data_IF_922004633327
#
_entry.id   IF_922004633327
#
_cell.length_a   1.000
_cell.length_b   1.000
_cell.length_c   1.000
_cell.angle_alpha   90.00
_cell.angle_beta   90.00
_cell.angle_gamma   90.00
#
_symmetry.space_group_name_H-M   'P 1'
#
loop_
_entity.id
_entity.type
_entity.pdbx_description
1 polymer ?
#
# COMPACT_ATOMS: atom_id res chain seq x y z
N UNK A 1 34.52 54.73 25.90
CA UNK A 1 35.38 53.89 26.93
C UNK A 1 35.27 52.71 26.01
N UNK A 2 36.76 52.42 25.06
CA UNK A 2 37.39 51.15 25.13
C UNK A 2 36.77 50.49 24.81
N UNK A 3 36.37 49.39 23.80
CA UNK A 3 37.70 48.89 23.04
C UNK A 3 38.44 47.76 22.85
N UNK A 4 38.00 47.43 21.43
CA UNK A 4 38.90 46.09 20.99
C UNK A 4 38.17 44.64 21.02
N UNK A 5 37.54 44.80 19.24
CA UNK A 5 38.64 44.34 18.12
C UNK A 5 39.74 43.19 18.75
N UNK A 6 39.58 42.14 17.91
CA UNK A 6 40.52 40.95 17.02
C UNK A 6 39.54 39.65 16.56
N UNK A 7 39.12 39.58 15.39
CA UNK A 7 39.81 39.20 14.64
C UNK A 7 40.18 37.63 14.59
N UNK A 8 39.48 36.63 13.16
CA UNK A 8 40.48 35.51 12.52
C UNK A 8 39.78 34.19 12.88
N UNK A 9 39.53 33.52 11.84
CA UNK A 9 40.20 33.38 11.06
C UNK A 9 39.22 32.55 9.64
N UNK A 10 38.85 32.54 8.73
CA UNK A 10 38.28 31.83 8.05
C UNK A 10 39.46 30.82 7.11
N UNK A 11 38.72 30.10 6.49
CA UNK A 11 39.78 29.03 5.97
C UNK A 11 39.99 27.60 6.47
N UNK A 12 39.25 26.80 5.76
CA UNK A 12 39.97 25.77 4.35
C UNK A 12 38.84 24.72 4.08
N UNK A 13 38.39 25.66 2.81
CA UNK A 13 38.39 24.10 1.93
C UNK A 13 39.22 24.57 0.48
N UNK A 14 39.59 23.43 0.09
CA UNK A 14 40.71 23.35 -1.02
C UNK A 14 41.67 22.60 -0.73
N UNK A 15 41.92 21.38 -1.07
CA UNK A 15 43.04 20.20 -1.12
C UNK A 15 42.62 18.82 -1.22
N UNK A 16 42.32 19.03 -2.77
CA UNK A 16 42.63 17.24 -3.52
C UNK A 16 42.01 17.48 -4.86
N UNK A 17 43.42 18.25 -5.44
CA UNK A 17 43.63 17.36 -6.76
C UNK A 17 45.45 18.12 -6.66
N UNK A 18 45.96 17.19 -7.08
CA UNK A 18 47.36 17.61 -7.75
C UNK A 18 48.57 16.61 -7.28
N UNK A 19 48.59 16.14 -7.63
CA UNK A 19 50.06 15.03 -7.70
C UNK A 19 49.72 14.16 -9.07
N UNK A 20 50.55 15.12 -10.11
CA UNK A 20 50.72 14.42 -11.50
C UNK A 20 51.78 14.83 -12.03
N UNK A 21 52.99 14.64 -11.82
CA UNK A 21 54.21 15.15 -12.84
C UNK A 21 55.54 15.10 -11.66
N UNK A 22 56.50 14.37 -12.18
CA UNK A 22 57.99 14.94 -12.54
C UNK A 22 58.79 13.15 -12.62
N UNK A 23 58.63 13.09 -13.66
CA UNK A 23 59.67 13.30 -14.59
C UNK A 23 61.35 12.54 -13.76
N UNK A 24 61.55 11.48 -13.99
CA UNK A 24 63.21 10.81 -14.12
C UNK A 24 63.57 9.88 -15.23
N UNK A 25 64.06 10.62 -15.80
CA UNK A 25 65.18 9.49 -16.57
C UNK A 25 66.24 8.92 -16.86
N UNK A 26 66.35 7.48 -16.88
CA UNK A 26 67.76 6.75 -16.35
C UNK A 26 67.52 6.01 -17.53
N UNK A 27 68.72 6.26 -18.59
CA UNK A 27 69.01 5.29 -19.55
C UNK A 27 69.42 4.16 -18.93
N UNK A 28 68.90 2.93 -19.21
CA UNK A 28 69.70 1.43 -19.10
C UNK A 28 69.25 0.73 -20.33
N UNK A 29 70.46 0.63 -21.11
CA UNK A 29 70.97 -0.24 -22.66
C UNK A 29 70.76 -1.88 -22.23
N UNK A 30 70.15 -2.52 -22.69
CA UNK A 30 70.05 -3.88 -22.36
C UNK A 30 69.74 -4.89 -23.90
N UNK A 31 70.93 -5.52 -24.43
CA UNK A 31 70.91 -5.91 -25.15
C UNK A 31 69.71 -6.62 -25.80
N UNK A 32 69.52 -7.02 -27.52
CA UNK A 32 68.51 -7.32 -27.89
C UNK A 32 69.39 -9.55 -27.84
N UNK A 33 68.85 -9.88 -27.10
CA UNK A 33 68.63 -11.31 -27.81
C UNK A 33 67.62 -11.94 -28.31
N UNK A 34 67.42 -12.02 -29.22
CA UNK A 34 66.67 -12.91 -29.93
C UNK A 34 66.43 -14.35 -30.06
N UNK A 35 65.36 -14.59 -28.88
CA UNK A 35 65.12 -15.62 -28.49
C UNK A 35 63.82 -16.51 -29.47
N UNK A 36 63.69 -17.46 -30.00
CA UNK A 36 62.70 -17.82 -30.89
C UNK A 36 60.72 -17.59 -30.25
N UNK A 37 60.68 -16.67 -30.87
CA UNK A 37 58.94 -16.29 -29.91
C UNK A 37 58.07 -17.75 -30.75
N UNK A 38 57.74 -18.23 -29.51
CA UNK A 38 57.01 -19.02 -29.21
C UNK A 38 55.72 -18.32 -29.17
N UNK A 39 54.92 -19.31 -30.07
CA UNK A 39 53.03 -18.77 -30.48
C UNK A 39 52.77 -18.75 -29.20
N UNK A 40 52.52 -17.76 -28.75
CA UNK A 40 51.23 -17.89 -27.38
C UNK A 40 50.11 -18.27 -28.13
N UNK A 41 49.71 -19.50 -27.83
CA UNK A 41 48.45 -20.16 -28.46
C UNK A 41 47.53 -19.46 -27.18
N UNK A 42 46.65 -18.60 -28.12
CA UNK A 42 45.73 -18.16 -27.27
C UNK A 42 44.48 -18.57 -26.76
N UNK A 43 44.48 -18.72 -25.52
CA UNK A 43 43.60 -19.63 -24.75
C UNK A 43 42.20 -18.63 -25.49
N UNK A 44 41.69 -19.42 -26.70
CA UNK A 44 40.10 -19.02 -26.84
C UNK A 44 39.49 -19.30 -25.07
N UNK A 45 38.73 -18.26 -24.77
CA UNK A 45 38.10 -18.31 -23.61
C UNK A 45 36.62 -19.16 -24.47
N UNK A 46 36.54 -20.12 -23.98
CA UNK A 46 35.38 -21.09 -24.05
C UNK A 46 34.48 -20.01 -24.31
N UNK A 47 33.73 -19.98 -25.32
CA UNK A 47 32.23 -19.01 -25.79
C UNK A 47 31.61 -19.51 -24.70
N UNK A 48 30.86 -18.92 -23.65
CA UNK A 48 29.67 -18.78 -22.99
C UNK A 48 28.24 -18.43 -23.42
N UNK A 49 28.35 -19.66 -24.40
CA UNK A 49 26.66 -19.76 -24.92
C UNK A 49 25.75 -19.74 -23.93
N UNK A 50 25.80 -19.67 -22.89
CA UNK A 50 24.80 -19.81 -22.08
C UNK A 50 24.60 -18.60 -21.32
N UNK A 51 25.62 -17.66 -21.55
CA UNK A 51 25.72 -16.03 -21.40
C UNK A 51 24.96 -15.46 -22.48
N UNK A 52 25.12 -15.95 -23.59
CA UNK A 52 24.48 -15.35 -25.27
C UNK A 52 23.06 -16.23 -24.72
N UNK A 53 22.47 -17.01 -24.59
CA UNK A 53 21.48 -17.20 -24.81
C UNK A 53 20.64 -16.90 -23.46
N UNK A 54 20.84 -16.53 -22.79
CA UNK A 54 20.53 -15.61 -21.40
C UNK A 54 20.09 -13.99 -21.73
N UNK A 55 21.00 -14.09 -22.50
CA UNK A 55 21.13 -12.17 -23.57
C UNK A 55 20.11 -12.18 -24.66
N UNK A 56 19.78 -13.24 -25.17
CA UNK A 56 18.94 -13.08 -26.35
C UNK A 56 17.56 -13.63 -25.96
N UNK A 57 17.72 -14.07 -25.00
CA UNK A 57 16.16 -14.36 -24.11
C UNK A 57 15.96 -12.73 -23.16
N UNK A 58 16.79 -12.42 -23.12
CA UNK A 58 16.40 -10.96 -22.31
C UNK A 58 15.99 -9.94 -23.10
N UNK A 59 16.71 -9.87 -25.00
CA UNK A 59 16.31 -8.89 -26.01
C UNK A 59 14.83 -9.95 -26.29
N UNK A 60 14.39 -10.39 -25.83
CA UNK A 60 12.68 -11.76 -26.37
C UNK A 60 13.44 -12.08 -27.91
N UNK A 61 14.82 -11.97 -28.46
CA UNK A 61 15.33 -12.97 -29.32
C UNK A 61 15.61 -14.13 -28.72
N UNK A 62 13.95 -14.86 -29.50
CA UNK A 62 13.62 -16.47 -28.63
C UNK A 62 14.41 -17.26 -30.16
N UNK A 63 14.22 -16.66 -31.15
CA UNK A 63 14.85 -17.09 -32.45
C UNK A 63 16.28 -17.75 -32.20
N UNK A 64 16.83 -16.53 -32.40
CA UNK A 64 18.22 -16.65 -31.80
C UNK A 64 18.90 -17.48 -30.08
N UNK A 65 18.12 -17.45 -29.68
CA UNK A 65 18.47 -18.15 -28.32
C UNK A 65 18.15 -19.89 -28.22
N UNK A 66 16.76 -20.40 -29.43
CA UNK A 66 16.84 -21.50 -29.25
C UNK A 66 18.30 -21.81 -30.65
N UNK A 67 18.44 -21.17 -31.70
CA UNK A 67 19.54 -21.22 -32.56
C UNK A 67 20.85 -22.01 -32.28
N UNK A 68 21.31 -21.19 -30.59
CA UNK A 68 21.92 -21.45 -29.66
C UNK A 68 22.52 -22.49 -29.36
N UNK A 69 21.27 -22.79 -29.05
CA UNK A 69 21.43 -24.39 -28.01
C UNK A 69 21.10 -25.30 -28.67
N UNK A 70 20.37 -25.30 -29.76
CA UNK A 70 20.43 -26.48 -30.98
C UNK A 70 21.69 -26.46 -31.58
N UNK A 71 22.51 -25.61 -32.03
CA UNK A 71 23.89 -25.78 -32.34
C UNK A 71 24.59 -26.38 -31.38
N UNK A 72 24.80 -25.65 -29.61
CA UNK A 72 25.02 -26.72 -28.46
C UNK A 72 24.52 -28.51 -28.90
N UNK A 73 23.48 -28.56 -28.90
CA UNK A 73 22.83 -29.86 -29.52
C UNK A 73 23.98 -30.66 -30.18
N UNK A 74 23.78 -30.07 -31.28
CA UNK A 74 24.48 -30.99 -32.21
C UNK A 74 25.90 -31.26 -31.96
N UNK A 75 26.66 -30.20 -31.53
CA UNK A 75 28.05 -29.93 -31.06
C UNK A 75 28.28 -31.51 -30.05
N UNK A 76 27.56 -31.22 -28.63
CA UNK A 76 27.88 -32.11 -27.66
C UNK A 76 26.43 -32.77 -27.33
N UNK A 77 25.92 -34.01 -28.47
CA UNK A 77 25.30 -34.55 -28.25
C UNK A 77 24.56 -35.96 -27.00
N UNK A 78 25.88 -35.65 -26.53
CA UNK A 78 25.53 -36.97 -25.19
C UNK A 78 25.86 -35.85 -24.19
N UNK A 79 26.02 -34.95 -23.99
CA UNK A 79 25.31 -33.52 -22.44
C UNK A 79 24.45 -33.52 -22.50
N UNK A 80 23.75 -34.32 -21.19
CA UNK A 80 22.15 -34.41 -21.31
C UNK A 80 21.45 -32.92 -20.79
N UNK A 81 22.72 -31.78 -19.92
CA UNK A 81 22.27 -30.66 -19.38
C UNK A 81 21.94 -29.56 -20.87
N UNK A 82 22.29 -29.84 -22.00
CA UNK A 82 22.35 -29.08 -22.86
C UNK A 82 20.19 -28.64 -23.42
N UNK A 83 19.88 -29.99 -23.75
CA UNK A 83 18.32 -29.91 -23.86
C UNK A 83 17.19 -29.30 -22.77
N UNK A 84 17.81 -29.68 -21.62
CA UNK A 84 17.16 -28.61 -20.29
C UNK A 84 17.35 -27.11 -20.63
N UNK A 85 18.62 -26.44 -21.29
CA UNK A 85 18.34 -25.54 -21.97
C UNK A 85 17.37 -24.88 -22.72
N UNK A 86 17.08 -25.68 -23.95
CA UNK A 86 16.25 -25.41 -24.94
C UNK A 86 15.00 -25.74 -24.56
N UNK A 87 14.24 -26.71 -23.20
CA UNK A 87 13.03 -26.06 -23.05
C UNK A 87 13.25 -25.20 -22.17
N UNK A 88 14.20 -24.75 -21.11
CA UNK A 88 13.61 -22.98 -20.60
C UNK A 88 13.42 -22.04 -21.75
N UNK A 89 14.16 -22.30 -22.80
CA UNK A 89 14.09 -20.99 -23.83
C UNK A 89 12.54 -21.26 -24.48
N UNK A 90 11.78 -22.06 -24.69
CA UNK A 90 11.17 -22.54 -24.97
C UNK A 90 9.61 -22.43 -23.65
N UNK A 91 10.21 -22.51 -22.27
CA UNK A 91 9.10 -21.91 -22.03
C UNK A 91 9.39 -20.77 -21.69
N UNK A 92 10.48 -20.13 -21.74
CA UNK A 92 10.02 -18.22 -21.53
C UNK A 92 9.84 -17.48 -22.20
N UNK A 93 9.56 -18.42 -23.57
CA UNK A 93 9.08 -18.17 -24.81
C UNK A 93 7.66 -18.18 -24.89
N UNK A 94 6.89 -18.62 -24.00
CA UNK A 94 5.22 -19.10 -23.79
C UNK A 94 5.25 -20.52 -24.90
N UNK A 95 5.99 -21.18 -25.37
CA UNK A 95 5.56 -22.50 -26.05
C UNK A 95 4.91 -23.48 -25.03
N UNK A 96 4.51 -23.37 -24.16
CA UNK A 96 3.89 -24.05 -23.30
C UNK A 96 3.81 -25.33 -23.41
N UNK A 97 3.77 -25.85 -24.34
CA UNK A 97 3.58 -27.25 -24.67
C UNK A 97 4.47 -27.78 -25.61
N UNK A 98 5.17 -27.25 -26.14
CA UNK A 98 6.74 -28.10 -26.20
C UNK A 98 7.92 -27.79 -25.56
N UNK A 99 7.48 -27.04 -24.26
CA UNK A 99 8.24 -27.05 -23.17
C UNK A 99 8.09 -28.10 -22.19
N UNK A 100 6.97 -28.40 -22.02
CA UNK A 100 5.79 -29.67 -21.44
C UNK A 100 6.75 -30.92 -22.10
N UNK A 101 6.64 -31.01 -23.15
CA UNK A 101 6.88 -32.25 -24.12
C UNK A 101 8.49 -32.22 -23.83
N UNK A 102 9.06 -31.54 -23.57
CA UNK A 102 10.58 -31.49 -23.47
C UNK A 102 11.19 -31.93 -22.09
N UNK A 103 10.96 -31.09 -21.36
CA UNK A 103 10.97 -31.55 -19.51
C UNK A 103 10.57 -32.32 -19.07
N UNK A 104 9.16 -32.87 -19.67
CA UNK A 104 8.53 -34.57 -19.61
C UNK A 104 9.21 -35.50 -19.99
N UNK A 105 10.46 -35.21 -21.79
CA UNK A 105 11.20 -36.53 -21.81
C UNK A 105 12.72 -36.26 -20.65
N UNK A 106 12.91 -35.28 -20.24
CA UNK A 106 13.91 -35.14 -19.75
C UNK A 106 13.73 -35.59 -18.31
N UNK A 107 12.95 -35.51 -17.37
CA UNK A 107 12.62 -35.78 -15.78
C UNK A 107 12.59 -37.36 -15.82
N UNK A 108 11.86 -38.03 -17.08
CA UNK A 108 11.99 -39.54 -17.23
C UNK A 108 13.21 -39.87 -18.05
N UNK A 109 14.11 -39.27 -18.56
CA UNK A 109 15.87 -39.80 -18.67
C UNK A 109 16.73 -39.13 -17.29
N UNK A 110 15.99 -38.68 -16.41
CA UNK A 110 17.21 -37.73 -15.89
C UNK A 110 16.08 -38.11 -14.38
N UNK A 111 15.47 -38.41 -14.00
CA UNK A 111 14.73 -38.47 -12.73
C UNK A 111 15.02 -37.77 -11.61
N UNK A 112 16.16 -37.62 -11.02
CA UNK A 112 16.94 -37.02 -10.08
C UNK A 112 18.12 -35.67 -10.17
N UNK A 113 17.12 -34.82 -11.34
CA UNK A 113 17.71 -33.61 -11.69
C UNK A 113 16.58 -32.65 -11.25
N UNK A 114 16.46 -31.92 -10.18
CA UNK A 114 15.50 -31.26 -9.65
C UNK A 114 15.50 -29.76 -10.56
N UNK A 115 16.06 -29.39 -11.72
CA UNK A 115 16.06 -28.36 -12.45
C UNK A 115 14.93 -28.51 -13.48
N UNK A 116 14.99 -30.12 -14.04
CA UNK A 116 13.68 -30.42 -15.00
C UNK A 116 12.44 -30.78 -14.03
N UNK A 117 12.65 -31.03 -13.12
CA UNK A 117 10.93 -31.17 -11.88
C UNK A 117 10.98 -29.89 -12.07
N UNK A 118 11.36 -28.44 -11.58
CA UNK A 118 10.88 -27.13 -11.56
C UNK A 118 11.07 -26.81 -12.92
N UNK A 119 11.61 -27.40 -14.26
CA UNK A 119 10.77 -26.90 -15.19
C UNK A 119 9.56 -26.72 -15.61
N UNK A 120 9.51 -28.26 -15.00
CA UNK A 120 8.28 -28.85 -15.48
C UNK A 120 7.28 -28.41 -14.62
N UNK A 121 7.22 -28.17 -13.50
CA UNK A 121 6.23 -27.59 -12.37
C UNK A 121 5.81 -26.64 -12.60
N UNK A 122 6.88 -25.02 -13.45
CA UNK A 122 6.71 -24.01 -13.69
C UNK A 122 5.72 -24.37 -15.44
N UNK A 123 5.86 -25.00 -16.05
CA UNK A 123 5.16 -25.13 -17.10
C UNK A 123 3.64 -25.72 -16.40
N UNK A 124 3.79 -26.13 -16.00
CA UNK A 124 2.13 -26.68 -15.29
C UNK A 124 1.53 -25.87 -14.56
N UNK A 125 1.82 -25.03 -14.06
CA UNK A 125 2.04 -23.60 -13.47
C UNK A 125 1.67 -22.89 -14.39
N UNK A 126 1.98 -22.48 -15.46
CA UNK A 126 1.18 -21.54 -16.15
C UNK A 126 0.27 -22.38 -17.18
N UNK A 127 0.00 -23.42 -17.34
CA UNK A 127 -1.01 -23.72 -17.77
C UNK A 127 -2.38 -23.98 -16.78
N UNK A 128 -2.42 -23.89 -15.87
CA UNK A 128 -3.40 -23.61 -14.78
C UNK A 128 -3.75 -25.19 -14.14
N UNK A 129 -2.46 -26.04 -14.58
CA UNK A 129 -2.53 -27.32 -14.17
C UNK A 129 -2.23 -27.52 -12.73
N UNK A 130 -2.68 -26.96 -11.39
CA UNK A 130 -2.26 -26.61 -10.57
C UNK A 130 -2.02 -28.36 -9.30
N UNK A 131 -2.72 -28.89 -9.85
CA UNK A 131 -1.99 -30.77 -8.73
C UNK A 131 -0.73 -31.05 -9.19
N UNK A 132 -0.54 -30.85 -10.78
CA UNK A 132 0.24 -31.30 -11.39
C UNK A 132 1.62 -30.65 -11.07
N UNK A 133 1.81 -29.35 -11.45
CA UNK A 133 2.38 -28.28 -10.61
C UNK A 133 2.62 -28.60 -9.19
N UNK A 134 2.25 -28.84 -8.54
CA UNK A 134 2.49 -29.48 -6.74
C UNK A 134 3.20 -30.57 -6.95
N UNK A 135 2.99 -31.91 -7.57
CA UNK A 135 3.45 -32.90 -7.82
C UNK A 135 5.02 -32.32 -8.45
N UNK A 136 5.20 -32.08 -9.23
CA UNK A 136 6.61 -31.16 -9.75
C UNK A 136 7.45 -31.23 -8.74
N UNK A 137 6.77 -29.71 -8.08
CA UNK A 137 7.65 -29.46 -7.37
C UNK A 137 7.59 -29.51 -6.12
N UNK A 138 7.12 -30.47 -5.39
CA UNK A 138 7.56 -31.49 -4.25
C UNK A 138 8.79 -32.61 -4.26
N UNK A 139 8.71 -32.95 -6.06
CA UNK A 139 9.73 -33.66 -6.38
C UNK A 139 11.25 -33.35 -6.34
N UNK A 140 11.20 -31.49 -6.80
CA UNK A 140 11.97 -31.33 -7.10
C UNK A 140 12.85 -30.62 -5.25
N UNK A 141 11.87 -30.51 -4.42
CA UNK A 141 11.86 -30.19 -3.27
C UNK A 141 12.61 -31.42 -2.42
N UNK A 142 11.86 -32.19 -3.14
CA UNK A 142 12.38 -33.57 -2.82
C UNK A 142 13.92 -33.93 -2.41
N UNK A 143 14.12 -33.76 -4.15
CA UNK A 143 15.80 -34.19 -4.49
C UNK A 143 17.04 -32.82 -4.30
N UNK A 144 16.43 -31.77 -4.13
CA UNK A 144 17.25 -30.65 -3.01
C UNK A 144 16.62 -29.82 -2.12
N UNK A 145 16.32 -30.67 -1.08
CA UNK A 145 15.41 -29.62 0.48
C UNK A 145 15.89 -28.23 0.72
N UNK A 146 17.63 -28.58 0.02
CA UNK A 146 18.24 -27.01 0.95
C UNK A 146 17.86 -25.62 0.02
N UNK A 147 17.33 -25.70 -1.43
CA UNK A 147 17.61 -25.00 -2.40
C UNK A 147 16.60 -24.29 -2.42
N UNK A 148 16.43 -23.04 -2.07
CA UNK A 148 15.98 -21.75 -1.55
C UNK A 148 14.75 -21.81 -2.63
N UNK A 149 15.00 -21.35 -4.16
CA UNK A 149 14.30 -21.07 -4.88
C UNK A 149 13.49 -22.44 -5.72
N UNK A 150 13.56 -23.68 -4.96
CA UNK A 150 12.56 -24.73 -5.26
C UNK A 150 11.53 -24.70 -4.57
N UNK A 151 11.81 -24.36 -3.15
CA UNK A 151 10.80 -23.92 -1.82
C UNK A 151 10.16 -22.79 -2.59
N UNK A 152 10.51 -21.48 -2.64
CA UNK A 152 10.31 -20.38 -3.73
C UNK A 152 8.81 -20.87 -4.49
N UNK A 153 9.42 -21.54 -5.63
CA UNK A 153 8.57 -22.34 -6.52
C UNK A 153 7.27 -22.72 -6.30
N UNK A 154 7.71 -23.64 -5.08
CA UNK A 154 6.13 -24.62 -4.40
C UNK A 154 5.20 -23.26 -3.96
N UNK A 155 6.02 -22.91 -3.09
CA UNK A 155 5.15 -21.72 -2.48
C UNK A 155 3.95 -20.77 -3.41
N UNK A 156 5.13 -20.49 -4.68
CA UNK A 156 3.86 -19.91 -5.39
C UNK A 156 2.72 -20.76 -5.99
N UNK A 157 2.91 -22.24 -6.22
CA UNK A 157 1.88 -23.05 -6.65
C UNK A 157 0.67 -23.14 -5.56
N UNK A 158 1.40 -23.25 -4.04
CA UNK A 158 0.62 -23.39 -3.07
C UNK A 158 -0.17 -21.85 -3.16
N UNK A 159 -0.05 -20.84 -3.36
CA UNK A 159 -0.64 -19.61 -3.50
C UNK A 159 -1.74 -19.71 -4.95
N UNK A 160 -0.94 -19.96 -5.91
CA UNK A 160 -2.13 -20.29 -6.87
C UNK A 160 -3.55 -21.67 -6.69
N UNK A 161 -2.91 -22.86 -5.75
CA UNK A 161 -3.75 -23.10 -5.10
C UNK A 161 -5.29 -22.76 -4.24
N UNK A 162 -5.08 -21.55 -3.69
CA UNK A 162 -5.05 -20.68 -2.63
C UNK A 162 -5.03 -21.52 -1.02
N UNK A 163 -3.95 -21.43 -1.42
CA UNK A 163 -3.18 -22.57 0.19
C UNK A 163 -2.09 -21.29 0.96
N UNK A 164 -2.89 -20.32 1.31
CA UNK A 164 -1.45 -18.97 1.53
C UNK A 164 -1.30 -19.45 2.91
N UNK A 165 -1.55 -20.05 3.96
CA UNK A 165 -0.74 -20.73 4.87
C UNK A 165 0.29 -21.52 5.15
N UNK A 166 -0.10 -22.67 4.06
CA UNK A 166 1.06 -23.41 3.61
C UNK A 166 1.95 -22.80 2.44
N UNK A 167 2.12 -21.90 1.67
CA UNK A 167 2.99 -21.21 1.40
C UNK A 167 3.85 -20.45 2.25
N UNK A 168 3.12 -19.13 3.26
CA UNK A 168 3.65 -18.48 4.04
C UNK A 168 4.56 -19.55 5.02
N UNK A 169 4.58 -20.81 5.39
CA UNK A 169 5.55 -21.95 5.77
C UNK A 169 6.83 -21.68 4.93
N UNK A 170 6.67 -22.11 3.64
CA UNK A 170 7.58 -22.76 2.92
C UNK A 170 8.37 -21.33 2.47
N UNK A 171 8.08 -20.14 2.41
CA UNK A 171 9.15 -18.82 2.08
C UNK A 171 9.64 -18.13 3.41
N UNK A 172 8.28 -18.41 5.18
CA UNK A 172 9.37 -18.63 5.87
C UNK A 172 10.24 -19.09 6.18
N UNK A 173 10.23 -21.10 5.46
CA UNK A 173 11.71 -21.35 5.39
C UNK A 173 13.32 -20.93 4.48
N UNK A 174 12.45 -20.29 2.96
CA UNK A 174 13.47 -20.14 2.46
C UNK A 174 14.15 -18.84 3.28
N UNK A 175 13.27 -17.54 3.99
CA UNK A 175 13.72 -16.69 4.93
C UNK A 175 14.99 -17.34 6.15
N UNK A 176 14.21 -18.14 6.89
CA UNK A 176 15.65 -18.68 7.87
C UNK A 176 16.54 -19.15 6.83
N UNK A 177 17.07 -19.71 6.19
CA UNK A 177 18.18 -19.55 5.51
C UNK A 177 18.91 -18.80 4.89
N UNK A 178 17.77 -18.08 4.06
CA UNK A 178 18.98 -16.50 3.23
C UNK A 178 17.54 -15.55 3.45
N UNK A 179 18.02 -14.76 4.62
CA UNK A 179 17.30 -13.97 5.26
C UNK A 179 17.36 -12.17 4.03
N UNK A 180 18.19 -12.21 3.37
CA UNK A 180 18.55 -11.72 2.38
C UNK A 180 17.33 -11.48 1.18
N UNK A 181 17.49 -12.81 1.24
CA UNK A 181 16.27 -13.21 -0.21
C UNK A 181 14.68 -11.60 -0.50
N UNK A 182 14.96 -11.10 -1.43
CA UNK A 182 13.97 -10.12 -1.22
C UNK A 182 12.66 -10.35 -2.04
N UNK A 183 12.92 -11.69 -2.54
CA UNK A 183 11.57 -12.19 -3.61
C UNK A 183 10.90 -13.20 -2.50
N UNK A 184 11.36 -13.92 -1.68
CA UNK A 184 10.79 -14.76 -0.64
C UNK A 184 10.29 -13.52 0.78
N UNK A 185 10.73 -12.28 0.39
CA UNK A 185 10.25 -11.20 1.16
C UNK A 185 8.83 -10.57 0.95
N UNK A 186 9.14 -10.26 -0.06
CA UNK A 186 8.03 -9.76 -0.46
C UNK A 186 7.03 -10.49 -1.00
N UNK A 187 7.35 -11.69 -1.80
CA UNK A 187 6.23 -12.68 -1.62
C UNK A 187 5.60 -12.93 -0.02
N UNK A 188 5.79 -13.05 0.98
CA UNK A 188 5.66 -13.79 2.60
C UNK A 188 4.99 -12.09 2.59
N UNK A 189 5.39 -10.84 2.01
CA UNK A 189 5.05 -9.55 2.85
C UNK A 189 3.43 -9.78 2.14
N UNK A 190 3.01 -9.94 0.52
CA UNK A 190 2.12 -10.09 -0.41
C UNK A 190 1.01 -11.43 0.23
N UNK A 191 1.60 -12.22 0.84
CA UNK A 191 0.80 -13.78 1.63
C UNK A 191 0.42 -13.17 3.49
N UNK A 192 1.18 -12.15 3.58
CA UNK A 192 0.39 -11.35 4.98
C UNK A 192 -1.13 -10.70 4.72
N UNK A 193 -2.22 -11.87 4.49
CA UNK A 193 -3.59 -11.45 3.99
C UNK A 193 -4.03 -10.41 4.20
N UNK A 194 -4.81 -9.38 3.60
CA UNK A 194 -5.15 -8.36 3.35
C UNK A 194 -5.72 -8.31 5.01
N UNK A 195 -5.06 -7.30 5.69
CA UNK A 195 -5.54 -6.47 7.15
C UNK A 195 -7.43 -7.04 6.99
N UNK A 196 -8.20 -7.66 7.59
CA UNK A 196 -9.01 -7.79 7.44
C UNK A 196 -9.84 -6.93 8.84
N UNK A 197 -9.19 -6.72 9.84
CA UNK A 197 -9.59 -6.04 10.86
C UNK A 197 -8.68 -4.58 11.12
N UNK A 198 -9.51 -3.67 11.96
CA UNK A 198 -8.55 -2.68 11.99
C UNK A 198 -9.14 -2.10 13.00
N UNK A 199 -8.52 -1.70 14.05
CA UNK A 199 -8.53 -1.05 15.38
C UNK A 199 -8.29 -0.08 15.85
N UNK A 200 -9.16 1.39 16.15
CA UNK A 200 -8.94 3.08 16.09
C UNK A 200 -9.52 3.17 17.38
N UNK A 201 -8.33 4.23 18.43
CA UNK A 201 -8.62 4.72 19.45
C UNK A 201 -7.98 5.99 19.50
N UNK A 202 -8.99 6.87 19.81
CA UNK A 202 -8.85 8.53 19.28
C UNK A 202 -9.13 9.20 20.57
N UNK A 203 -9.22 10.61 20.82
CA UNK A 203 -9.13 11.39 21.51
C UNK A 203 -9.39 12.89 20.74
N UNK A 204 -10.60 13.92 20.84
CA UNK A 204 -10.39 15.25 20.75
C UNK A 204 -11.23 15.51 21.82
N UNK A 205 -11.13 17.12 21.27
CA UNK A 205 -11.44 17.95 22.63
C UNK A 205 -11.57 20.01 21.67
N UNK A 206 -13.01 20.12 22.29
CA UNK A 206 -13.35 20.92 21.64
C UNK A 206 -12.85 22.47 23.00
N UNK A 207 -12.55 23.69 22.38
CA UNK A 207 -12.22 24.99 23.80
C UNK A 207 -12.95 25.62 23.32
N UNK A 208 -14.04 26.59 23.73
CA UNK A 208 -14.92 27.23 23.68
C UNK A 208 -14.45 28.59 24.51
N UNK A 209 -14.94 29.98 23.85
CA UNK A 209 -14.84 31.27 24.26
C UNK A 209 -16.05 31.42 25.18
N UNK A 210 -17.07 30.87 25.24
CA UNK A 210 -18.28 30.81 26.10
C UNK A 210 -18.64 29.81 27.03
N UNK A 211 -18.11 28.81 26.88
CA UNK A 211 -18.37 27.66 28.03
C UNK A 211 -17.15 26.85 28.02
N UNK A 212 -17.62 25.71 29.02
CA UNK A 212 -16.28 24.73 29.52
C UNK A 212 -16.24 24.01 28.06
N UNK A 213 -14.90 23.72 28.18
CA UNK A 213 -14.53 22.14 27.35
C UNK A 213 -15.34 21.19 27.23
N UNK A 214 -15.35 20.46 26.02
CA UNK A 214 -16.04 19.05 25.71
C UNK A 214 -14.69 17.99 25.49
N UNK A 215 -14.70 16.95 25.92
CA UNK A 215 -13.78 16.21 25.48
C UNK A 215 -14.69 14.97 25.00
N UNK A 216 -14.03 14.20 24.10
CA UNK A 216 -14.71 13.35 23.36
C UNK A 216 -13.60 11.66 23.23
N UNK A 217 -13.77 10.61 23.73
CA UNK A 217 -12.84 9.93 23.86
C UNK A 217 -13.51 8.52 23.02
N UNK A 218 -12.78 7.67 21.84
CA UNK A 218 -13.77 6.76 21.47
C UNK A 218 -12.62 5.28 21.19
N UNK A 219 -13.55 4.49 20.68
CA UNK A 219 -12.50 3.30 20.26
C UNK A 219 -13.84 2.69 18.84
N UNK A 220 -12.92 2.25 17.94
CA UNK A 220 -13.85 1.89 17.16
C UNK A 220 -13.23 0.02 16.17
N UNK A 221 -13.67 -0.69 15.72
CA UNK A 221 -13.32 -1.81 15.33
C UNK A 221 -14.28 -1.94 13.71
N UNK A 222 -13.44 -2.17 12.87
CA UNK A 222 -13.78 -2.46 11.70
C UNK A 222 -13.85 -3.60 10.81
N UNK A 223 -14.23 -4.27 10.27
CA UNK A 223 -13.89 -6.34 10.24
C UNK A 223 -14.73 -6.02 8.47
N UNK A 224 -13.30 -6.48 7.77
CA UNK A 224 -13.51 -7.20 6.54
C UNK A 224 -13.81 -8.75 6.22
N UNK A 225 -14.87 -9.07 6.25
CA UNK A 225 -15.43 -10.62 6.34
C UNK A 225 -15.38 -11.05 5.03
N UNK A 226 -15.37 -10.42 3.97
CA UNK A 226 -15.33 -10.76 2.58
C UNK A 226 -14.70 -9.33 1.90
N UNK A 227 -14.79 -9.94 0.25
CA UNK A 227 -14.82 -8.21 -1.01
C UNK A 227 -15.75 -7.72 -0.81
N UNK A 228 -16.95 -8.60 -0.12
CA UNK A 228 -18.70 -8.07 -0.42
C UNK A 228 -18.86 -6.90 0.93
N UNK A 229 -18.42 -7.66 1.84
CA UNK A 229 -19.05 -7.52 3.52
C UNK A 229 -18.06 -6.76 4.46
N UNK A 230 -18.61 -5.63 4.91
CA UNK A 230 -17.24 -4.91 6.39
C UNK A 230 -18.70 -4.84 7.51
N UNK A 231 -17.76 -5.12 8.28
CA UNK A 231 -18.86 -4.51 9.84
C UNK A 231 -17.98 -3.46 10.37
N UNK A 232 -19.05 -2.20 10.73
CA UNK A 232 -18.58 -1.52 11.81
C UNK A 232 -19.08 -1.53 13.37
N UNK A 233 -17.71 -1.60 14.47
CA UNK A 233 -18.82 -1.08 16.03
C UNK A 233 -17.60 -0.03 16.22
N UNK A 234 -18.52 1.40 17.09
CA UNK A 234 -17.71 1.83 17.98
C UNK A 234 -18.26 2.20 19.35
N UNK A 235 -17.21 2.61 20.70
CA UNK A 235 -17.75 3.17 21.10
C UNK A 235 -17.66 4.41 21.55
N UNK A 236 -18.06 5.06 21.80
CA UNK A 236 -18.03 6.70 22.13
C UNK A 236 -17.96 7.04 23.86
N UNK A 237 -17.53 7.53 24.63
CA UNK A 237 -17.42 8.44 25.47
C UNK A 237 -17.22 10.18 25.62
N UNK A 238 -18.41 10.72 25.63
CA UNK A 238 -18.27 12.26 25.64
C UNK A 238 -18.30 12.89 27.34
N UNK A 239 -18.08 13.55 27.18
CA UNK A 239 -18.11 14.55 28.30
C UNK A 239 -18.59 16.36 27.89
N UNK A 240 -19.80 16.57 27.89
CA UNK A 240 -20.10 17.79 27.20
C UNK A 240 -20.96 18.70 28.61
N UNK A 241 -20.77 20.13 28.64
CA UNK A 241 -20.97 20.86 29.78
C UNK A 241 -21.13 20.19 31.16
N UNK A 242 -19.79 19.34 31.73
CA UNK A 242 -20.03 18.57 32.42
C UNK A 242 -20.77 17.15 32.90
N UNK A 243 -21.29 16.84 31.33
CA UNK A 243 -22.17 15.34 31.92
C UNK A 243 -21.63 14.63 31.13
N UNK A 244 -21.15 13.85 30.87
CA UNK A 244 -20.79 12.64 30.41
C UNK A 244 -21.70 11.23 30.13
N UNK A 245 -21.55 11.21 28.72
CA UNK A 245 -22.45 10.13 28.10
C UNK A 245 -21.84 9.61 27.36
N UNK A 246 -22.24 7.63 27.27
CA UNK A 246 -21.51 6.71 26.44
C UNK A 246 -22.88 6.56 25.37
N UNK A 247 -21.54 6.04 23.93
CA UNK A 247 -22.74 5.87 22.91
C UNK A 247 -21.83 4.70 22.30
N UNK A 248 -23.20 3.73 21.69
CA UNK A 248 -22.77 2.68 20.90
C UNK A 248 -23.15 2.61 19.85
N UNK A 249 -21.92 2.98 18.13
CA UNK A 249 -22.66 2.71 17.17
C UNK A 249 -22.52 1.52 16.45
N UNK A 250 -23.40 0.93 15.14
CA UNK A 250 -22.82 -0.14 14.46
C UNK A 250 -23.71 -0.38 13.26
N UNK A 251 -22.77 -0.74 12.00
CA UNK A 251 -22.86 -0.87 10.85
C UNK A 251 -22.87 -1.62 9.94
N UNK A 252 -23.17 -2.04 9.00
CA UNK A 252 -22.89 -3.10 7.88
C UNK A 252 -22.55 -2.33 6.46
N UNK A 253 -21.69 -2.98 5.76
CA UNK A 253 -21.17 -2.23 4.15
C UNK A 253 -21.42 -3.33 3.21
N UNK A 254 -22.31 -3.26 2.21
CA UNK A 254 -22.16 -4.58 1.24
C UNK A 254 -21.59 -3.47 -0.06
N UNK A 255 -20.59 -4.20 -0.28
CA UNK A 255 -19.86 -3.55 -1.55
C UNK A 255 -20.08 -4.35 -3.18
N UNK A 256 -20.22 -3.83 -3.88
CA UNK A 256 -20.79 -4.97 -4.99
C UNK A 256 -19.67 -3.89 -5.85
N UNK A 257 -19.31 -4.62 -7.14
CA UNK A 257 -18.23 -3.73 -8.48
C UNK A 257 -18.66 -3.35 -9.20
N UNK A 258 -20.31 -3.43 -9.57
CA UNK A 258 -21.08 -2.58 -10.36
C UNK A 258 -21.55 -1.36 -9.94
N UNK A 259 -21.98 -1.88 -8.42
CA UNK A 259 -22.87 -0.41 -8.04
C UNK A 259 -22.17 0.10 -6.77
N UNK A 260 -21.12 0.23 -6.63
CA UNK A 260 -20.06 0.78 -5.39
C UNK A 260 -20.85 -0.21 -3.91
N UNK A 261 -20.73 0.64 -3.14
CA UNK A 261 -21.02 0.17 -1.87
C UNK A 261 -22.33 1.50 -1.02
N UNK A 262 -22.91 0.03 -0.76
CA UNK A 262 -24.42 0.61 0.61
C UNK A 262 -23.80 -0.02 2.10
N UNK A 263 -24.06 1.40 2.47
CA UNK A 263 -23.52 1.18 4.21
C UNK A 263 -25.02 1.53 4.98
N UNK A 264 -25.60 0.74 6.08
CA UNK A 264 -26.63 0.83 6.64
C UNK A 264 -26.38 0.65 8.54
N UNK A 265 -26.55 2.06 9.10
CA UNK A 265 -26.62 1.64 10.69
C UNK A 265 -27.01 2.37 11.36
N UNK A 266 -26.81 2.47 12.80
CA UNK A 266 -27.49 3.25 13.86
C UNK A 266 -26.78 2.92 15.01
N UNK A 267 -26.89 4.18 16.07
CA UNK A 267 -26.17 4.20 17.28
C UNK A 267 -27.56 4.07 18.39
N UNK A 268 -27.31 3.92 19.55
CA UNK A 268 -27.93 4.11 20.68
C UNK A 268 -27.17 4.26 22.06
N UNK A 269 -28.07 5.78 22.79
CA UNK A 269 -27.09 5.72 24.03
C UNK A 269 -28.23 5.69 25.15
N UNK A 270 -27.63 6.24 26.26
CA UNK A 270 -28.60 6.62 27.20
C UNK A 270 -29.13 8.15 26.90
N UNK A 271 -30.57 7.95 27.78
CA UNK A 271 -31.28 9.57 27.12
C UNK A 271 -30.62 10.37 28.58
N UNK A 272 -29.98 11.19 27.79
CA UNK A 272 -29.06 12.31 28.50
C UNK A 272 -29.21 13.79 28.29
N UNK A 273 -29.66 13.96 27.04
CA UNK A 273 -30.14 15.67 26.36
C UNK A 273 -28.36 15.70 25.80
N UNK A 274 -27.91 15.39 25.86
CA UNK A 274 -26.39 15.87 25.19
C UNK A 274 -26.20 14.88 24.01
N UNK A 275 -26.41 13.89 24.01
CA UNK A 275 -26.24 13.03 22.82
C UNK A 275 -27.82 12.52 22.54
N UNK A 276 -27.90 12.07 21.06
CA UNK A 276 -28.83 11.27 20.56
C UNK A 276 -29.11 9.83 21.39
N UNK A 277 -30.31 9.92 22.12
CA UNK A 277 -30.83 8.39 22.41
C UNK A 277 -30.72 7.39 21.32
N UNK A 278 -31.25 7.91 20.11
CA UNK A 278 -30.90 6.95 19.14
C UNK A 278 -30.22 7.34 17.63
N UNK A 279 -30.04 6.71 16.57
CA UNK A 279 -29.72 7.32 15.46
C UNK A 279 -29.70 6.05 14.63
N UNK A 280 -29.82 6.76 13.15
CA UNK A 280 -30.19 5.29 12.09
C UNK A 280 -28.84 6.12 10.86
N UNK A 281 -28.51 5.86 10.29
CA UNK A 281 -27.82 5.95 8.94
C UNK A 281 -27.80 5.03 7.87
N UNK A 282 -27.43 5.92 7.16
CA UNK A 282 -27.76 4.76 5.46
C UNK A 282 -26.45 6.30 4.21
N UNK A 283 -25.46 5.37 3.99
CA UNK A 283 -24.87 6.12 2.71
C UNK A 283 -24.35 4.84 2.08
N UNK A 284 -24.50 5.64 0.64
CA UNK A 284 -24.23 5.46 -0.87
C UNK A 284 -23.34 5.54 -1.52
N UNK A 285 -21.81 5.15 -1.90
CA UNK A 285 -21.09 5.55 -2.25
C UNK A 285 -20.43 5.14 -4.02
N UNK A 286 -19.95 5.75 -4.44
CA UNK A 286 -19.09 4.83 -6.04
C UNK A 286 -18.56 5.74 -6.66
N UNK A 287 -17.39 4.99 -6.96
CA UNK A 287 -16.02 5.39 -7.44
C UNK A 287 -16.24 5.12 -9.20
N UNK A 288 -15.49 6.03 -10.06
CA UNK A 288 -14.91 5.90 -11.07
C UNK A 288 -13.48 6.32 -11.38
N UNK A 289 -12.73 4.95 -12.22
CA UNK A 289 -11.41 5.11 -12.58
C UNK A 289 -11.45 6.27 -13.67
N UNK A 290 -10.69 7.41 -13.94
CA UNK A 290 -10.52 8.00 -15.46
C UNK A 290 -9.36 7.85 -15.75
N UNK A 291 -8.70 7.81 -17.22
CA UNK A 291 -7.96 7.92 -17.94
C UNK A 291 -6.30 8.40 -17.00
N UNK A 292 -5.38 7.43 -17.20
CA UNK A 292 -4.25 7.76 -16.22
C UNK A 292 -3.12 9.19 -17.10
N UNK A 293 -3.69 9.32 -18.06
CA UNK A 293 -3.14 10.23 -18.96
C UNK A 293 -3.71 11.81 -18.77
N UNK A 294 -4.68 12.07 -18.35
CA UNK A 294 -5.75 13.13 -17.70
C UNK A 294 -5.56 13.50 -16.21
N UNK A 295 -5.42 14.53 -16.06
CA UNK A 295 -5.25 15.44 -15.01
C UNK A 295 -6.37 14.67 -13.86
N UNK A 296 -7.53 14.17 -14.35
CA UNK A 296 -8.48 13.95 -13.29
C UNK A 296 -8.03 12.40 -13.30
N UNK A 297 -7.81 11.61 -12.16
CA UNK A 297 -7.81 10.05 -11.74
C UNK A 297 -8.70 9.44 -11.66
N UNK A 298 -9.78 10.12 -10.90
CA UNK A 298 -11.13 9.32 -10.95
C UNK A 298 -11.90 10.46 -10.01
N UNK A 299 -13.22 9.75 -9.75
CA UNK A 299 -14.05 10.81 -9.11
C UNK A 299 -14.80 9.59 -8.45
N UNK A 300 -15.33 9.92 -7.35
CA UNK A 300 -16.05 8.98 -6.18
C UNK A 300 -17.40 9.96 -5.70
N UNK A 301 -18.32 9.81 -5.58
CA UNK A 301 -19.38 10.26 -5.53
C UNK A 301 -19.89 9.81 -4.04
N UNK A 302 -20.66 10.57 -2.95
CA UNK A 302 -20.83 9.57 -1.45
C UNK A 302 -22.13 10.62 -1.52
N UNK A 303 -23.59 9.77 -0.93
CA UNK A 303 -24.72 10.38 -0.67
C UNK A 303 -24.78 9.62 0.66
N UNK A 304 -25.27 10.64 1.52
CA UNK A 304 -25.56 10.12 3.10
C UNK A 304 -27.13 10.41 3.50
N UNK A 305 -27.53 9.85 4.45
CA UNK A 305 -28.60 10.39 5.36
C UNK A 305 -28.53 9.80 6.95
N UNK A 306 -28.40 10.67 7.83
CA UNK A 306 -28.68 10.38 9.17
C UNK A 306 -29.93 11.31 10.19
N UNK A 307 -30.23 10.10 10.40
CA UNK A 307 -31.31 10.39 11.60
C UNK A 307 -30.54 10.04 13.15
N UNK A 308 -31.16 11.39 14.15
CA UNK A 308 -31.57 11.82 15.42
C UNK A 308 -32.05 11.65 16.16
N UNK A 309 -32.24 11.31 17.11
CA UNK A 309 -33.43 11.03 18.21
C UNK A 309 -33.23 11.62 19.22
N UNK A 310 -32.91 13.35 19.28
CA UNK A 310 -33.02 13.37 21.11
C UNK A 310 -34.18 13.43 21.54
N UNK A 311 -34.02 13.79 23.09
CA UNK A 311 -35.33 13.69 24.16
C UNK A 311 -36.25 14.92 23.27
N UNK A 312 -36.04 15.95 23.44
CA UNK A 312 -36.75 17.15 22.82
C UNK A 312 -36.56 17.31 21.10
N UNK A 313 -35.42 16.56 20.71
CA UNK A 313 -35.32 17.32 19.18
C UNK A 313 -35.33 15.46 18.40
N UNK A 314 -35.55 16.41 16.78
CA UNK A 314 -35.42 15.29 15.72
C UNK A 314 -34.38 16.32 14.67
N UNK A 315 -33.24 15.52 14.38
CA UNK A 315 -32.67 15.66 13.34
C UNK A 315 -32.68 14.88 11.99
N UNK A 316 -32.68 15.54 10.85
CA UNK A 316 -32.09 14.63 9.80
C UNK A 316 -30.90 15.78 8.98
N UNK A 317 -30.00 14.78 8.49
CA UNK A 317 -29.05 15.50 7.85
C UNK A 317 -28.50 14.49 6.17
N UNK A 318 -28.87 15.28 5.32
CA UNK A 318 -28.04 14.39 4.19
C UNK A 318 -27.12 15.31 3.44
N UNK A 319 -26.20 14.02 3.29
CA UNK A 319 -24.67 14.75 3.03
C UNK A 319 -24.88 14.12 1.51
N UNK A 320 -24.06 15.29 0.85
CA UNK A 320 -23.43 15.16 -0.50
C UNK A 320 -21.92 15.11 -0.61
N UNK A 321 -21.12 14.17 -1.26
CA UNK A 321 -19.94 14.66 -1.29
C UNK A 321 -19.24 14.18 -2.78
N UNK A 322 -18.08 14.98 -3.69
CA UNK A 322 -17.70 14.75 -4.23
C UNK A 322 -16.21 14.79 -3.82
N UNK A 323 -15.73 13.62 -4.17
CA UNK A 323 -14.17 13.22 -3.91
C UNK A 323 -13.64 13.45 -5.14
N UNK A 324 -12.39 14.07 -5.91
CA UNK A 324 -11.68 13.87 -7.29
C UNK A 324 -10.26 13.99 -6.57
N UNK A 325 -9.73 12.63 -7.67
CA UNK A 325 -8.32 12.25 -7.61
C UNK A 325 -7.62 12.90 -8.50
N UNK A 326 -6.42 13.14 -8.36
CA UNK A 326 -5.61 14.41 -9.26
C UNK A 326 -4.35 13.66 -8.83
N UNK A 327 -3.36 13.90 -9.67
CA UNK A 327 -1.88 13.54 -9.73
C UNK A 327 -1.58 13.41 -8.92
N UNK A 328 -0.09 12.44 -8.46
CA UNK A 328 0.59 12.56 -6.88
C UNK A 328 0.33 12.81 -6.00
N UNK A 329 -0.93 11.68 -5.85
CA UNK A 329 -1.76 11.73 -4.72
C UNK A 329 -2.74 12.70 -3.92
N UNK A 330 -2.80 13.71 -4.72
CA UNK A 330 -3.68 15.20 -4.32
C UNK A 330 -5.13 14.97 -4.27
N UNK A 331 -5.79 15.20 -3.63
CA UNK A 331 -7.33 15.03 -3.53
C UNK A 331 -7.63 16.52 -3.16
N UNK A 332 -9.15 16.53 -3.84
CA UNK A 332 -9.71 17.56 -3.89
C UNK A 332 -11.73 17.13 -3.83
N UNK A 333 -12.25 17.82 -2.35
CA UNK A 333 -13.49 17.18 -1.98
C UNK A 333 -14.10 18.59 -1.81
N UNK A 334 -15.71 18.17 -2.72
CA UNK A 334 -16.46 19.23 -1.79
C UNK A 334 -17.75 18.54 -0.83
N UNK A 335 -18.02 18.66 0.05
CA UNK A 335 -19.45 18.13 0.35
C UNK A 335 -20.27 19.43 0.86
N UNK A 336 -21.51 19.08 0.43
CA UNK A 336 -22.64 19.37 0.58
C UNK A 336 -23.17 18.86 1.75
N UNK A 337 -24.05 19.86 3.19
CA UNK A 337 -25.10 19.22 4.25
C UNK A 337 -26.63 20.46 4.22
N UNK A 338 -26.86 19.33 4.30
CA UNK A 338 -28.31 19.89 4.68
C UNK A 338 -28.94 19.06 5.85
N UNK A 339 -29.00 20.15 7.02
CA UNK A 339 -29.89 19.58 8.51
C UNK A 339 -30.92 19.91 8.28
N UNK A 340 -32.21 19.32 8.54
CA UNK A 340 -33.37 19.59 9.21
C UNK A 340 -33.71 19.21 10.86
N UNK A 341 -33.29 20.99 11.18
CA UNK A 341 -34.06 19.95 12.78
C UNK A 341 -35.51 20.44 13.18
N UNK A 342 -36.21 19.55 14.17
CA UNK A 342 -37.54 19.56 14.54
C UNK A 342 -37.20 19.63 15.90
N UNK A 343 -37.51 20.69 16.88
CA UNK A 343 -38.03 20.99 17.96
C UNK A 343 -39.22 21.17 18.21
N UNK A 344 -39.82 20.65 19.42
CA UNK A 344 -41.27 20.59 19.79
C UNK A 344 -42.70 21.98 19.84
N UNK A 345 -41.44 22.86 19.55
CA UNK A 345 -41.89 24.45 19.88
C UNK A 345 -41.83 24.87 18.44
N UNK A 346 -40.45 24.62 17.45
CA UNK A 346 -41.10 25.73 16.39
C UNK A 346 -40.91 24.67 15.07
N UNK A 347 -41.27 25.22 14.27
CA UNK A 347 -41.30 25.18 12.31
C UNK A 347 -39.60 24.00 12.04
N UNK A 348 -39.68 23.39 11.30
CA UNK A 348 -38.74 22.38 10.99
C UNK A 348 -38.42 23.04 9.76
N UNK A 349 -36.91 23.88 9.78
CA UNK A 349 -36.21 24.43 8.88
C UNK A 349 -35.20 23.85 8.33
N UNK A 350 -34.83 23.67 7.20
CA UNK A 350 -33.20 23.23 6.60
C UNK A 350 -32.00 24.42 6.71
N UNK A 351 -31.17 23.51 6.83
CA UNK A 351 -30.20 24.58 6.86
C UNK A 351 -29.11 23.75 6.14
N UNK A 352 -27.90 24.78 5.22
CA UNK A 352 -27.33 24.20 4.27
C UNK A 352 -25.81 24.33 4.76
N UNK A 353 -24.93 23.81 4.78
CA UNK A 353 -23.53 24.01 4.73
C UNK A 353 -22.60 23.39 3.67
N UNK A 354 -21.53 23.89 3.59
CA UNK A 354 -20.46 23.80 2.77
C UNK A 354 -19.29 23.42 3.30
N UNK A 355 -18.61 22.40 2.39
CA UNK A 355 -16.68 22.23 2.81
C UNK A 355 -16.22 21.86 2.31
N UNK A 356 -14.59 22.75 1.89
CA UNK A 356 -13.94 22.33 0.38
C UNK A 356 -12.85 21.40 1.65
N UNK A 357 -12.12 21.05 1.04
CA UNK A 357 -10.82 19.71 1.49
C UNK A 357 -9.61 19.74 0.25
N UNK A 358 -8.47 20.01 0.64
CA UNK A 358 -7.48 19.69 -0.12
C UNK A 358 -6.52 18.77 0.66
N UNK A 359 -6.18 17.33 0.10
CA UNK A 359 -5.43 16.77 0.36
C UNK A 359 -4.18 16.83 -0.66
N UNK A 360 -2.93 16.23 -0.07
CA UNK A 360 -1.54 16.40 -0.85
C UNK A 360 -0.48 15.43 0.29
N UNK A 361 -0.05 14.71 -0.47
CA UNK A 361 1.22 14.49 -0.07
C UNK A 361 2.08 14.90 0.58
N UNK A 362 3.15 14.54 1.51
CA UNK A 362 4.25 15.70 2.36
C UNK A 362 5.41 15.25 2.19
N UNK A 363 5.75 13.78 2.81
CA UNK A 363 6.61 13.08 2.47
C UNK A 363 6.71 11.61 2.09
N UNK A 364 7.33 10.60 1.56
CA UNK A 364 7.30 9.38 1.44
C UNK A 364 8.84 9.03 2.08
N UNK A 365 9.13 8.01 2.85
CA UNK A 365 10.33 7.62 3.16
C UNK A 365 10.31 6.50 3.79
N UNK A 366 10.46 5.16 2.28
CA UNK A 366 10.65 3.51 2.82
C UNK A 366 9.25 3.30 3.07
N UNK A 367 8.79 2.69 3.76
CA UNK A 367 7.41 2.42 4.77
C UNK A 367 6.49 3.49 5.30
N UNK A 368 6.84 4.52 5.74
CA UNK A 368 6.44 5.37 6.10
C UNK A 368 5.69 6.64 5.07
N UNK A 369 4.75 6.71 5.17
CA UNK A 369 4.24 7.88 4.61
C UNK A 369 3.21 9.02 5.28
N UNK A 370 3.51 10.18 5.27
CA UNK A 370 2.84 11.71 5.92
C UNK A 370 2.35 11.86 4.27
N UNK A 371 0.43 12.51 4.79
CA UNK A 371 0.04 13.50 3.83
C UNK A 371 -0.77 14.02 4.82
N UNK A 372 -1.45 14.91 4.43
CA UNK A 372 -1.89 16.51 5.11
C UNK A 372 -3.14 16.81 4.18
N UNK A 373 -3.75 17.26 4.75
CA UNK A 373 -5.31 18.02 4.36
C UNK A 373 -5.26 19.50 4.97
N UNK A 374 -5.67 20.41 4.22
CA UNK A 374 -6.50 21.66 4.14
C UNK A 374 -7.81 21.29 4.05
N UNK A 375 -9.04 22.68 4.76
CA UNK A 375 -10.40 22.33 4.89
C UNK A 375 -10.77 23.61 4.98
N UNK A 376 -11.88 23.78 4.63
CA UNK A 376 -12.70 25.33 4.74
C UNK A 376 -13.69 24.94 5.02
N UNK A 377 -14.68 25.16 6.14
CA UNK A 377 -16.31 25.26 5.78
C UNK A 377 -17.11 25.87 5.99
N UNK A 378 -18.25 26.32 5.42
CA UNK A 378 -18.83 27.41 5.92
C UNK A 378 -20.59 27.26 5.85
N UNK A 379 -21.43 27.56 6.70
CA UNK A 379 -22.93 27.43 6.73
C UNK A 379 -23.45 27.34 8.54
N UNK A 380 -24.31 26.42 8.29
CA UNK A 380 -24.95 26.54 9.73
C UNK A 380 -24.62 25.23 10.70
N UNK A 381 -24.42 25.53 11.79
CA UNK A 381 -23.17 24.63 12.42
C UNK A 381 -23.23 22.99 12.66
N UNK A 382 -23.06 22.63 11.78
CA UNK A 382 -23.37 21.28 11.63
C UNK A 382 -22.04 20.23 11.71
N UNK A 383 -21.17 21.01 11.61
CA UNK A 383 -19.56 19.93 11.36
C UNK A 383 -18.76 19.84 12.31
N UNK A 384 -19.32 19.79 13.46
CA UNK A 384 -18.72 19.07 14.82
C UNK A 384 -19.51 18.09 15.41
N UNK A 385 -20.55 19.10 15.78
CA UNK A 385 -21.58 18.31 17.11
C UNK A 385 -22.80 18.39 16.47
N UNK A 386 -23.91 17.46 16.79
CA UNK A 386 -25.02 17.55 16.31
C UNK A 386 -25.95 18.42 17.55
N UNK A 387 -25.61 18.42 18.74
CA UNK A 387 -25.78 18.73 19.75
C UNK A 387 -25.97 20.13 19.38
N UNK A 388 -25.33 21.04 18.77
CA UNK A 388 -25.41 22.51 18.61
C UNK A 388 -25.85 22.90 17.13
N UNK A 389 -26.66 21.69 16.07
CA UNK A 389 -27.26 22.39 14.95
C UNK A 389 -28.44 23.20 15.41
N UNK A 390 -28.02 24.68 15.36
CA UNK A 390 -28.93 25.43 16.13
C UNK A 390 -28.51 26.98 15.49
N UNK A 391 -29.32 28.18 15.39
CA UNK A 391 -29.53 29.06 14.62
C UNK A 391 -28.25 29.73 13.95
N UNK A 392 -26.94 29.51 14.15
CA UNK A 392 -26.14 29.94 14.56
C UNK A 392 -25.04 30.03 12.53
N UNK A 393 -24.94 30.91 11.86
CA UNK A 393 -23.68 30.94 10.73
C UNK A 393 -22.62 30.72 11.57
N UNK A 394 -21.60 29.79 10.95
CA UNK A 394 -20.14 29.36 11.05
C UNK A 394 -18.95 29.23 10.19
N UNK A 395 -17.87 30.29 10.24
CA UNK A 395 -16.72 29.20 9.58
C UNK A 395 -15.86 28.64 9.92
N UNK A 396 -15.44 27.87 9.77
CA UNK A 396 -14.19 26.79 10.56
C UNK A 396 -13.11 26.60 8.86
N UNK A 397 -12.27 26.56 10.04
CA UNK A 397 -10.46 26.70 8.96
C UNK A 397 -10.01 25.29 9.99
N UNK A 398 -9.53 24.76 9.09
CA UNK A 398 -8.51 23.57 9.30
C UNK A 398 -7.92 23.06 8.96
N UNK A 399 -6.90 22.04 9.19
CA UNK A 399 -6.22 21.01 8.92
C UNK A 399 -5.85 19.66 9.30
N UNK A 400 -5.32 19.20 8.72
CA UNK A 400 -4.97 17.59 10.03
C UNK A 400 -3.64 16.55 8.85
N UNK A 401 -3.14 15.61 9.38
CA UNK A 401 -2.45 14.78 8.74
C UNK A 401 -2.36 13.40 9.12
N UNK A 402 -2.09 12.67 8.41
CA UNK A 402 -1.96 10.90 8.44
C UNK A 402 -0.58 10.73 8.04
N UNK A 403 0.08 9.85 9.61
CA UNK A 403 1.15 9.80 9.37
C UNK A 403 1.57 8.15 9.09
N UNK A 404 1.41 7.40 8.62
CA UNK A 404 1.82 6.01 8.29
C UNK A 404 3.35 5.38 9.06
N UNK A 405 3.12 4.87 9.78
CA UNK A 405 4.13 4.28 10.71
C UNK A 405 4.65 2.91 9.74
N UNK A 406 3.76 2.36 9.35
CA UNK A 406 3.79 0.83 8.62
C UNK A 406 2.73 0.40 7.74
N UNK A 407 2.71 -0.74 7.00
CA UNK A 407 1.72 -1.00 6.67
C UNK A 407 0.27 -1.50 7.59
N UNK A 408 0.50 -1.43 8.55
CA UNK A 408 -0.62 -1.81 9.78
C UNK A 408 -0.91 -0.53 10.43
N UNK A 409 0.26 0.15 10.99
CA UNK A 409 0.09 1.34 11.86
C UNK A 409 -0.64 2.38 11.46
N UNK A 410 -0.56 3.46 11.91
CA UNK A 410 -1.16 4.86 11.50
C UNK A 410 -1.67 5.64 12.31
N UNK A 411 -1.04 7.12 12.76
CA UNK A 411 -1.67 8.12 13.47
C UNK A 411 -2.25 9.10 12.28
N UNK A 412 -3.45 9.71 13.29
CA UNK A 412 -4.00 10.29 12.21
C UNK A 412 -4.28 11.81 13.51
N UNK A 413 -4.04 13.05 12.79
CA UNK A 413 -4.16 14.44 13.49
C UNK A 413 -5.05 15.39 13.23
N UNK A 414 -5.37 16.03 13.59
CA UNK A 414 -6.09 17.72 12.47
C UNK A 414 -6.54 18.53 14.03
N UNK A 415 -6.17 19.79 13.98
CA UNK A 415 -6.62 21.27 14.20
C UNK A 415 -7.75 21.96 13.18
N UNK A 416 -8.97 22.73 13.79
CA UNK A 416 -9.59 23.43 13.61
C UNK A 416 -9.78 24.59 14.44
N UNK A 417 -10.11 25.61 14.18
CA UNK A 417 -10.42 27.22 14.07
C UNK A 417 -12.37 26.78 13.65
N UNK A 418 -13.14 27.64 14.30
CA UNK A 418 -14.38 28.10 14.22
C UNK A 418 -15.24 29.56 14.82
N UNK A 419 -15.28 30.18 13.27
CA UNK A 419 -16.05 31.04 14.59
C UNK A 419 -17.51 31.32 14.30
N UNK A 420 -18.41 31.65 15.20
CA UNK A 420 -19.55 31.93 14.87
C UNK A 420 -20.39 33.40 15.66
N UNK A 421 -21.25 33.39 14.93
CA UNK A 421 -22.07 34.73 15.06
C UNK A 421 -22.09 34.66 16.56
N UNK A 422 -22.25 36.33 17.18
CA UNK A 422 -22.07 36.81 18.17
C UNK A 422 -20.78 36.27 18.83
N UNK A 423 -19.74 36.53 17.75
CA UNK A 423 -18.01 36.31 18.75
C UNK A 423 -18.03 35.37 19.66
N UNK A 424 -18.73 34.32 19.34
CA UNK A 424 -18.27 33.02 19.57
C UNK A 424 -17.46 32.33 18.68
N UNK A 425 -16.52 31.43 19.06
CA UNK A 425 -15.19 30.62 18.65
C UNK A 425 -15.48 29.50 19.75
N UNK A 426 -14.72 28.58 18.56
CA UNK A 426 -14.84 26.84 18.99
C UNK A 426 -12.75 26.30 18.45
N UNK A 427 -12.09 25.89 18.97
CA UNK A 427 -10.90 25.41 18.68
C UNK A 427 -10.96 24.37 18.76
N UNK A 428 -11.21 23.05 17.72
CA UNK A 428 -11.20 21.76 17.84
C UNK A 428 -9.98 21.03 17.69
N UNK A 429 -9.57 20.13 18.06
CA UNK A 429 -8.33 19.42 18.06
C UNK A 429 -8.60 17.85 18.13
N UNK A 430 -7.73 16.91 17.37
CA UNK A 430 -7.83 15.44 17.51
C UNK A 430 -6.75 14.65 17.93
N UNK A 431 -6.20 13.55 18.18
CA UNK A 431 -5.54 12.85 17.53
C UNK A 431 -6.57 10.79 17.65
N UNK A 432 -5.83 10.53 16.50
CA UNK A 432 -6.34 8.99 16.78
C UNK A 432 -4.98 8.12 16.08
N UNK A 433 -5.06 6.86 16.76
CA UNK A 433 -3.97 5.70 16.23
C UNK A 433 -4.79 4.84 15.86
N UNK A 434 -4.09 4.28 14.78
CA UNK A 434 -5.01 2.79 14.09
C UNK A 434 -3.90 1.62 14.12
N UNK A 435 -4.42 0.66 14.04
CA UNK A 435 -3.76 -0.83 14.13
C UNK A 435 -4.73 -1.58 13.38
N UNK A 436 -4.07 -2.20 11.92
CA UNK A 436 -4.67 -3.44 11.14
C UNK A 436 -3.77 -4.32 10.98
N UNK A 437 -5.00 -5.41 11.57
CA UNK A 437 -3.94 -7.10 11.95
C UNK A 437 -5.47 -8.17 11.04
#
# INVERSE_FOLDING_TARGET
MAGNTITGCASTLAAKRRWCRIAGALLAVFLITAGPAVPCWGQQTARDWQAEVRQDAAAHDWAGALHIVDAEIARAPKEMDIPGWRARVLLWAGRLTEAEQEFAALVKAIPDDPDDWLGLGTVYLRQRRLPDALHAMDRAVALDPKRADLRAARARVLVAMGQPRQARLEYQQVLRRDPANAVARDELASLRGETKHELRIGAENDLFNFTGANHHQWLSLVSRWSSRWTTSAAGDFYQIAGIGAGKFTGGVTRTAARWGSLTIGGAVARDNAVVPRAEAFFAADRGWAVSRDTILRGIELTYGQHWYWYATARILTLDETALVYLPREWTWSIRLTQARSQFSAMPADWKPSGMIRLGFPVTHAGARRLSGNIFFAAGAEDFAQVSQIGSFASQTYGGGFRLQLNARQDITGYASYQRRTQNRTDTNFGVSYGIRF
#
